data_IF_604831357382
#
_entry.id   IF_604831357382
#
_cell.length_a   1.000
_cell.length_b   1.000
_cell.length_c   1.000
_cell.angle_alpha   90.00
_cell.angle_beta   90.00
_cell.angle_gamma   90.00
#
_symmetry.space_group_name_H-M   'P 1'
#
loop_
_entity.id
_entity.type
_entity.pdbx_description
1 polymer ?
#
# COMPACT_ATOMS: atom_id res chain seq x y z
N UNK A 1 0.33 -54.36 -30.66
CA UNK A 1 -0.22 -53.13 -30.94
C UNK A 1 -0.31 -52.27 -30.09
N UNK A 2 0.26 -50.90 -29.74
CA UNK A 2 -0.62 -49.94 -28.86
C UNK A 2 -1.27 -49.39 -29.06
N UNK A 3 -1.67 -48.81 -30.28
CA UNK A 3 -2.80 -48.43 -30.79
C UNK A 3 -4.20 -49.13 -31.37
N UNK A 4 -5.37 -48.77 -30.90
CA UNK A 4 -6.34 -49.69 -31.46
C UNK A 4 -7.67 -48.31 -31.68
N UNK A 5 -8.12 -48.73 -33.15
CA UNK A 5 -9.13 -48.01 -33.50
C UNK A 5 -10.43 -48.43 -32.64
N UNK A 6 -11.48 -47.72 -32.02
CA UNK A 6 -12.52 -47.94 -30.88
C UNK A 6 -13.84 -48.07 -32.22
N UNK A 7 -14.61 -48.50 -31.67
CA UNK A 7 -16.38 -48.77 -32.51
C UNK A 7 -16.79 -47.19 -32.65
N UNK A 8 -16.38 -46.22 -32.03
CA UNK A 8 -16.54 -45.16 -31.88
C UNK A 8 -15.83 -44.10 -33.18
N UNK A 9 -14.97 -44.66 -34.04
CA UNK A 9 -13.87 -44.02 -34.85
C UNK A 9 -12.84 -43.21 -34.28
N UNK A 10 -12.64 -43.31 -32.80
CA UNK A 10 -11.58 -42.82 -32.63
C UNK A 10 -10.49 -43.71 -31.91
N UNK A 11 -9.41 -43.37 -31.71
CA UNK A 11 -7.72 -44.44 -31.63
C UNK A 11 -7.66 -44.68 -29.86
N UNK A 12 -8.16 -45.40 -29.49
CA UNK A 12 -6.93 -45.61 -27.92
C UNK A 12 -5.46 -46.25 -27.95
N UNK A 13 -5.13 -45.49 -27.27
CA UNK A 13 -3.41 -45.77 -27.32
C UNK A 13 -2.96 -46.25 -26.08
N UNK A 14 -2.19 -47.68 -25.57
CA UNK A 14 -2.19 -47.96 -24.28
C UNK A 14 -0.86 -48.67 -24.71
N UNK A 15 -0.18 -48.29 -23.43
CA UNK A 15 1.27 -48.51 -22.83
C UNK A 15 1.28 -48.70 -21.65
N UNK A 16 2.36 -49.98 -21.58
CA UNK A 16 2.67 -50.76 -20.23
C UNK A 16 4.00 -49.23 -20.12
N UNK A 17 4.24 -48.68 -18.72
CA UNK A 17 5.39 -47.92 -18.58
C UNK A 17 5.99 -49.02 -17.46
N UNK A 18 7.43 -48.95 -17.78
CA UNK A 18 8.13 -49.60 -16.45
C UNK A 18 8.55 -49.31 -15.62
N UNK A 19 8.44 -50.34 -14.11
CA UNK A 19 8.05 -50.00 -13.12
C UNK A 19 9.20 -48.97 -12.68
N UNK A 20 10.47 -49.11 -12.94
CA UNK A 20 12.15 -47.92 -12.81
C UNK A 20 11.57 -46.73 -13.47
N UNK A 21 10.57 -46.36 -14.01
CA UNK A 21 10.06 -45.00 -14.60
C UNK A 21 9.13 -44.43 -14.21
N UNK A 22 8.15 -45.26 -13.47
CA UNK A 22 7.00 -44.74 -13.22
C UNK A 22 6.87 -43.64 -11.90
N UNK A 23 7.43 -43.60 -11.17
CA UNK A 23 7.65 -42.84 -10.15
C UNK A 23 8.32 -41.41 -10.45
N UNK A 24 8.85 -41.63 -11.49
CA UNK A 24 10.05 -40.27 -12.66
C UNK A 24 9.26 -39.60 -13.23
N UNK A 25 8.27 -40.65 -14.12
CA UNK A 25 7.00 -39.69 -15.11
C UNK A 25 6.12 -39.31 -14.09
N UNK A 26 5.50 -39.78 -12.85
CA UNK A 26 4.09 -39.31 -12.52
C UNK A 26 2.80 -39.93 -12.75
N UNK A 27 3.31 -41.51 -13.66
CA UNK A 27 2.10 -42.46 -14.57
C UNK A 27 2.04 -43.81 -14.00
N UNK A 28 1.30 -44.36 -13.75
CA UNK A 28 0.57 -45.38 -13.67
C UNK A 28 1.16 -45.85 -14.13
N UNK A 29 1.45 -47.80 -14.03
CA UNK A 29 1.84 -48.71 -14.83
C UNK A 29 0.74 -49.22 -16.44
N UNK A 30 0.12 -48.91 -16.67
CA UNK A 30 -0.72 -48.98 -17.44
C UNK A 30 -1.12 -47.09 -18.03
N UNK A 31 -0.69 -46.41 -18.88
CA UNK A 31 -0.97 -45.96 -19.65
C UNK A 31 -2.13 -45.66 -20.80
N UNK A 32 -3.41 -44.83 -20.58
CA UNK A 32 -4.20 -45.44 -21.61
C UNK A 32 -4.99 -43.86 -21.76
N UNK A 33 -5.29 -43.51 -23.51
CA UNK A 33 -6.08 -42.55 -23.35
C UNK A 33 -6.48 -42.31 -25.39
N UNK A 34 -7.42 -41.45 -25.59
CA UNK A 34 -8.27 -41.38 -27.07
C UNK A 34 -7.74 -40.43 -27.70
N UNK A 35 -7.35 -40.75 -28.89
CA UNK A 35 -7.25 -39.66 -29.65
C UNK A 35 -8.62 -39.65 -31.01
N UNK A 36 -8.60 -38.53 -31.70
CA UNK A 36 -9.08 -38.26 -32.79
C UNK A 36 -8.71 -38.97 -34.18
N UNK A 37 -7.53 -38.59 -34.53
CA UNK A 37 -6.76 -39.17 -35.10
C UNK A 37 -5.58 -40.15 -35.07
N UNK A 38 -5.45 -41.11 -35.94
CA UNK A 38 -4.40 -41.91 -35.54
C UNK A 38 -2.60 -41.44 -35.27
N UNK A 39 -2.62 -40.58 -36.37
CA UNK A 39 -1.35 -39.71 -36.26
C UNK A 39 -1.26 -39.32 -35.03
N UNK A 40 -2.29 -38.61 -34.13
CA UNK A 40 -2.33 -37.79 -32.87
C UNK A 40 -1.43 -38.55 -31.60
N UNK A 41 -2.12 -40.29 -32.05
CA UNK A 41 -2.04 -41.52 -31.11
C UNK A 41 -0.79 -41.86 -31.26
N UNK A 42 -0.08 -41.69 -32.49
CA UNK A 42 0.91 -42.11 -33.04
C UNK A 42 2.55 -41.04 -32.16
N UNK A 43 2.12 -39.70 -32.59
CA UNK A 43 2.94 -38.76 -31.56
C UNK A 43 2.64 -38.81 -30.30
N UNK A 44 1.62 -39.01 -29.50
CA UNK A 44 1.70 -39.04 -28.33
C UNK A 44 2.05 -40.91 -27.90
N UNK A 45 2.28 -41.66 -28.57
CA UNK A 45 2.86 -42.77 -28.16
C UNK A 45 4.61 -42.72 -28.34
N UNK A 46 5.15 -41.65 -29.51
CA UNK A 46 6.50 -41.37 -29.73
C UNK A 46 7.37 -40.57 -28.50
N UNK A 47 6.11 -39.60 -27.96
CA UNK A 47 6.65 -38.95 -26.84
C UNK A 47 6.90 -39.57 -25.76
N UNK A 48 5.87 -40.34 -25.48
CA UNK A 48 5.90 -41.00 -24.22
C UNK A 48 6.93 -42.19 -24.20
N UNK A 49 7.65 -42.51 -25.40
CA UNK A 49 8.70 -43.28 -25.44
C UNK A 49 9.86 -42.19 -25.38
N UNK A 50 10.22 -41.63 -25.55
CA UNK A 50 11.59 -40.24 -25.68
C UNK A 50 11.35 -40.43 -23.92
N UNK A 51 10.27 -40.05 -23.34
CA UNK A 51 9.94 -39.39 -21.83
C UNK A 51 10.58 -40.79 -21.50
N UNK A 52 10.41 -41.67 -21.80
CA UNK A 52 10.53 -43.31 -20.84
C UNK A 52 12.19 -43.45 -20.90
N UNK A 53 12.66 -42.89 -22.49
CA UNK A 53 13.98 -43.30 -22.01
C UNK A 53 15.07 -42.27 -21.67
N UNK A 54 14.44 -41.21 -21.31
CA UNK A 54 14.86 -40.11 -20.81
C UNK A 54 15.24 -40.52 -19.20
N UNK A 55 13.97 -40.48 -18.49
CA UNK A 55 14.05 -41.19 -17.36
C UNK A 55 14.88 -42.04 -16.71
N UNK A 56 15.08 -43.13 -17.65
CA UNK A 56 16.21 -44.10 -17.45
C UNK A 56 16.97 -43.50 -17.30
N UNK A 57 18.09 -42.72 -18.40
CA UNK A 57 19.58 -42.06 -18.39
C UNK A 57 19.50 -41.21 -17.39
N UNK A 58 18.37 -40.41 -17.12
CA UNK A 58 18.70 -39.22 -15.89
C UNK A 58 18.32 -39.79 -14.79
N UNK A 59 19.13 -39.41 -13.63
CA UNK A 59 18.86 -39.97 -12.04
C UNK A 59 17.84 -39.27 -11.57
N UNK A 60 17.88 -37.61 -12.37
CA UNK A 60 16.99 -36.54 -11.68
C UNK A 60 16.04 -36.09 -13.02
N UNK A 61 15.79 -36.91 -13.57
CA UNK A 61 14.20 -36.31 -14.39
C UNK A 61 13.30 -36.79 -13.79
N UNK A 62 12.72 -35.66 -13.81
CA UNK A 62 11.18 -35.84 -13.12
C UNK A 62 10.06 -34.84 -14.45
N UNK A 63 9.31 -35.41 -14.86
CA UNK A 63 8.86 -34.78 -15.97
C UNK A 63 8.24 -33.50 -16.03
N UNK A 64 8.76 -32.68 -16.62
CA UNK A 64 8.39 -31.38 -16.22
C UNK A 64 6.59 -31.19 -15.98
N UNK A 65 6.37 -30.75 -14.44
CA UNK A 65 4.64 -29.82 -15.08
C UNK A 65 5.00 -29.39 -15.75
N UNK A 66 3.99 -29.59 -16.61
CA UNK A 66 3.21 -28.08 -18.03
C UNK A 66 3.57 -27.31 -17.42
N UNK A 67 4.15 -26.14 -17.56
CA UNK A 67 4.02 -24.92 -17.85
C UNK A 67 2.66 -24.15 -17.47
N UNK A 68 1.49 -24.90 -18.07
CA UNK A 68 0.23 -24.80 -17.91
C UNK A 68 -0.49 -24.81 -16.95
N UNK A 69 0.13 -25.89 -15.66
CA UNK A 69 -0.35 -26.69 -14.82
C UNK A 69 -0.17 -26.20 -13.09
N UNK A 70 1.06 -24.82 -13.07
CA UNK A 70 1.68 -24.26 -12.14
C UNK A 70 0.21 -23.42 -11.08
N UNK A 71 0.45 -23.56 -10.02
CA UNK A 71 -0.24 -23.12 -8.92
C UNK A 71 -0.47 -21.83 -9.20
N UNK A 72 -1.45 -20.53 -9.02
CA UNK A 72 -1.18 -19.22 -8.54
C UNK A 72 -0.66 -18.80 -7.57
N UNK A 73 -0.06 -19.84 -6.45
CA UNK A 73 0.57 -19.26 -5.46
C UNK A 73 2.41 -19.70 -5.33
N UNK A 74 2.67 -20.65 -6.48
CA UNK A 74 3.57 -20.95 -6.65
C UNK A 74 3.95 -20.19 -7.54
N UNK A 75 3.22 -19.89 -8.94
CA UNK A 75 4.03 -18.99 -9.92
C UNK A 75 4.20 -17.33 -9.05
N UNK A 76 3.41 -17.08 -8.13
CA UNK A 76 3.47 -15.75 -7.81
C UNK A 76 4.81 -15.65 -6.77
N UNK A 77 5.21 -16.68 -6.16
CA UNK A 77 6.03 -16.89 -5.11
C UNK A 77 7.59 -17.21 -6.08
N UNK A 78 7.22 -18.03 -6.58
CA UNK A 78 8.76 -18.73 -7.71
C UNK A 78 9.10 -17.70 -8.89
N UNK A 79 8.04 -16.93 -9.65
CA UNK A 79 8.33 -16.56 -11.13
C UNK A 79 8.11 -14.98 -10.74
N UNK A 80 7.28 -14.45 -9.98
CA UNK A 80 6.24 -12.63 -10.08
C UNK A 80 7.16 -12.56 -9.28
N UNK A 81 7.17 -12.71 -7.98
CA UNK A 81 7.47 -12.14 -6.80
C UNK A 81 8.97 -10.90 -7.00
N UNK A 82 10.40 -11.85 -7.69
CA UNK A 82 11.81 -11.07 -8.06
C UNK A 82 11.35 -10.49 -8.62
N UNK A 83 10.88 -10.61 -10.16
CA UNK A 83 10.40 -9.57 -10.82
C UNK A 83 9.93 -8.42 -10.48
N UNK A 84 8.48 -8.50 -9.69
CA UNK A 84 7.77 -7.39 -9.46
C UNK A 84 8.98 -6.37 -8.55
N UNK A 85 9.92 -6.95 -7.86
CA UNK A 85 10.48 -6.35 -6.54
C UNK A 85 11.54 -5.61 -7.47
N UNK A 86 12.03 -6.12 -8.70
CA UNK A 86 12.97 -5.07 -10.13
C UNK A 86 12.48 -4.23 -10.45
N UNK A 87 10.92 -4.38 -10.57
CA UNK A 87 9.85 -2.96 -11.18
C UNK A 87 9.45 -3.97 -12.71
N UNK A 88 9.91 -4.58 -12.59
CA UNK A 88 9.42 -5.48 -14.46
C UNK A 88 8.34 -5.75 -14.66
N UNK A 89 7.67 -6.19 -13.31
CA UNK A 89 5.94 -6.30 -13.46
C UNK A 89 5.35 -5.26 -13.25
N UNK A 90 5.73 -3.95 -13.13
CA UNK A 90 5.02 -2.50 -12.81
C UNK A 90 5.32 -1.45 -14.49
N UNK A 91 4.24 -0.86 -14.52
CA UNK A 91 4.27 0.29 -14.66
C UNK A 91 4.91 1.58 -14.57
N UNK A 92 5.84 1.61 -13.58
CA UNK A 92 5.89 2.57 -12.96
C UNK A 92 7.90 2.29 -13.73
N UNK A 93 8.00 4.27 -13.73
CA UNK A 93 10.02 4.27 -14.23
C UNK A 93 10.57 3.47 -13.08
N UNK A 94 10.44 3.43 -11.74
CA UNK A 94 10.84 2.86 -10.80
C UNK A 94 10.55 1.75 -10.38
N UNK A 95 11.78 0.71 -9.74
CA UNK A 95 11.51 -0.37 -8.83
C UNK A 95 10.36 0.30 -7.60
N UNK A 96 9.69 -0.47 -7.14
CA UNK A 96 8.48 -0.31 -6.00
C UNK A 96 9.67 -0.13 -4.94
N UNK A 97 9.61 0.52 -4.17
CA UNK A 97 9.99 0.65 -2.71
C UNK A 97 10.00 -0.49 -1.59
N UNK A 98 10.91 -0.72 -1.04
CA UNK A 98 10.63 -1.62 0.54
C UNK A 98 9.08 -1.86 0.85
N UNK A 99 8.72 -0.71 1.52
CA UNK A 99 7.50 -0.09 1.38
C UNK A 99 6.50 -0.90 0.92
N UNK A 100 6.30 -0.32 0.02
CA UNK A 100 5.39 -0.67 -1.08
C UNK A 100 5.61 -2.42 -1.46
N UNK A 101 6.32 -2.68 -1.31
CA UNK A 101 6.90 -4.48 -1.37
C UNK A 101 6.36 -4.83 -0.15
N UNK A 102 6.73 -4.63 0.91
CA UNK A 102 5.75 -5.28 2.18
C UNK A 102 4.51 -5.26 2.30
N UNK A 103 3.89 -3.88 1.83
CA UNK A 103 2.37 -4.35 1.36
C UNK A 103 1.60 -4.87 0.55
N UNK A 104 2.43 -5.15 -0.62
CA UNK A 104 1.87 -6.13 -1.81
C UNK A 104 2.50 -7.39 -1.11
N UNK A 105 3.32 -8.14 -0.54
CA UNK A 105 3.19 -9.20 0.09
C UNK A 105 2.21 -9.58 1.06
N UNK A 106 1.86 -8.23 1.97
CA UNK A 106 0.33 -8.68 2.57
C UNK A 106 -0.77 -8.64 2.07
N UNK A 107 -0.64 -8.05 0.83
CA UNK A 107 -1.90 -8.07 0.42
C UNK A 107 -2.26 -9.60 -0.62
N UNK A 108 -1.02 -10.40 -0.96
CA UNK A 108 -0.98 -11.42 -1.67
C UNK A 108 -1.53 -12.87 -0.40
N UNK A 109 -0.52 -12.36 0.82
CA UNK A 109 -0.87 -13.46 2.27
C UNK A 109 -2.16 -13.29 2.43
N UNK A 110 -2.74 -11.79 2.54
CA UNK A 110 -3.90 -11.82 3.55
C UNK A 110 -5.23 -12.34 2.75
N UNK A 111 -4.97 -11.90 1.31
CA UNK A 111 -5.80 -11.75 0.71
C UNK A 111 -5.72 -12.44 -0.84
N UNK A 112 -4.59 -12.85 -1.53
CA UNK A 112 -5.22 -13.06 -2.95
C UNK A 112 -4.50 -15.03 -2.89
N UNK A 113 -3.83 -14.94 -1.87
CA UNK A 113 -3.19 -16.58 -2.18
C UNK A 113 -4.52 -17.16 -1.09
N UNK A 114 -4.91 -16.61 -0.39
CA UNK A 114 -6.00 -17.64 0.13
C UNK A 114 -7.49 -17.70 -0.71
N UNK A 115 -7.71 -16.76 -2.01
CA UNK A 115 -8.30 -16.55 -2.78
C UNK A 115 -8.21 -17.64 -3.62
N UNK A 116 -7.28 -17.31 -4.40
CA UNK A 116 -6.48 -17.91 -5.23
C UNK A 116 -5.61 -18.96 -5.70
N UNK A 117 -4.50 -19.18 -4.46
CA UNK A 117 -3.33 -19.14 -4.59
C UNK A 117 -3.55 -21.22 -5.42
N UNK A 118 -4.67 -21.99 -4.40
CA UNK A 118 -4.87 -23.27 -4.54
C UNK A 118 -5.17 -23.78 -6.48
N UNK A 119 -5.39 -23.03 -6.88
CA UNK A 119 -5.36 -23.12 -8.20
C UNK A 119 -4.92 -22.89 -9.03
N UNK A 120 -4.55 -23.78 -10.40
CA UNK A 120 -3.91 -23.27 -11.25
C UNK A 120 -3.77 -22.49 -12.11
N UNK A 121 -2.50 -21.52 -12.72
CA UNK A 121 -3.02 -20.45 -13.60
C UNK A 121 -4.11 -20.75 -14.80
N UNK A 122 -3.86 -21.91 -15.59
CA UNK A 122 -4.47 -22.24 -16.77
C UNK A 122 -6.26 -22.36 -16.56
N UNK A 123 -6.05 -23.24 -14.87
CA UNK A 123 -7.45 -23.33 -14.42
C UNK A 123 -8.59 -22.12 -14.34
N UNK A 124 -7.46 -21.14 -13.69
CA UNK A 124 -8.14 -19.66 -13.41
C UNK A 124 -8.29 -18.71 -15.14
N UNK A 125 -7.75 -19.36 -15.45
CA UNK A 125 -7.33 -18.14 -16.90
C UNK A 125 -8.53 -18.43 -17.81
N UNK A 126 -9.20 -19.92 -17.67
CA UNK A 126 -9.97 -20.63 -18.44
C UNK A 126 -11.93 -20.52 -18.21
N UNK A 127 -11.40 -20.48 -16.65
CA UNK A 127 -12.96 -20.37 -15.57
C UNK A 127 -13.36 -18.74 -15.06
N UNK A 128 -13.59 -17.86 -16.34
CA UNK A 128 -13.50 -16.68 -15.80
C UNK A 128 -14.70 -16.90 -14.90
N UNK A 129 -15.84 -17.19 -14.95
CA UNK A 129 -16.85 -16.90 -14.17
C UNK A 129 -16.35 -17.70 -12.44
N UNK A 130 -15.37 -18.29 -12.22
CA UNK A 130 -14.87 -19.06 -10.98
C UNK A 130 -14.39 -17.76 -10.54
N UNK A 131 -13.80 -17.09 -11.26
CA UNK A 131 -12.95 -15.72 -11.15
C UNK A 131 -13.80 -14.52 -10.74
N UNK A 132 -14.64 -14.69 -11.25
CA UNK A 132 -15.76 -13.45 -11.06
C UNK A 132 -16.58 -13.43 -9.64
N UNK A 133 -17.25 -15.03 -9.20
CA UNK A 133 -17.36 -15.43 -8.17
C UNK A 133 -16.48 -15.32 -7.03
N UNK A 134 -15.22 -15.36 -6.80
CA UNK A 134 -14.57 -14.98 -6.13
C UNK A 134 -14.08 -13.61 -5.79
N UNK A 135 -14.10 -12.70 -7.00
CA UNK A 135 -13.31 -11.81 -7.13
C UNK A 135 -14.97 -10.63 -6.03
N UNK A 136 -15.67 -10.91 -6.90
CA UNK A 136 -16.95 -9.84 -6.35
C UNK A 136 -17.38 -9.54 -5.15
N UNK A 137 -17.42 -11.04 -4.15
CA UNK A 137 -17.27 -10.45 -2.75
C UNK A 137 -16.40 -9.59 -2.04
N UNK A 138 -15.48 -10.03 -2.74
CA UNK A 138 -13.99 -9.46 -2.04
C UNK A 138 -13.78 -8.04 -2.32
N UNK A 139 -14.27 -7.41 -3.35
CA UNK A 139 -15.19 -6.22 -3.99
C UNK A 139 -15.50 -5.09 -3.14
N UNK A 140 -16.78 -6.23 -2.28
CA UNK A 140 -17.96 -5.72 -1.49
C UNK A 140 -17.30 -5.48 -0.61
N UNK A 141 -16.23 -6.09 0.14
CA UNK A 141 -15.76 -6.42 1.78
C UNK A 141 -14.34 -5.35 1.66
N UNK A 142 -14.04 -5.47 0.93
CA UNK A 142 -12.64 -4.88 0.97
C UNK A 142 -12.20 -3.61 -0.03
N UNK A 143 -12.34 -2.58 1.12
CA UNK A 143 -11.88 -1.37 0.46
C UNK A 143 -10.85 -1.04 -0.33
N UNK A 144 -9.82 -1.44 -0.70
CA UNK A 144 -8.38 -1.82 -1.08
C UNK A 144 -8.42 -2.57 -2.18
N UNK A 145 -9.87 -3.27 -2.89
CA UNK A 145 -9.95 -3.77 -3.65
C UNK A 145 -9.34 -3.88 -5.77
N UNK A 146 -9.22 -2.31 -5.50
CA UNK A 146 -8.20 -2.01 -6.49
C UNK A 146 -6.57 -2.73 -6.89
N UNK A 147 -6.26 -2.24 -5.54
CA UNK A 147 -4.70 -3.02 -5.61
C UNK A 147 -4.58 -4.84 -5.72
N UNK A 148 -5.67 -4.86 -4.87
CA UNK A 148 -6.16 -6.49 -5.58
C UNK A 148 -5.94 -7.09 -6.81
N UNK A 149 -7.21 -6.26 -7.49
CA UNK A 149 -7.52 -6.38 -8.90
C UNK A 149 -6.19 -5.74 -9.91
N UNK A 150 -5.40 -5.25 -9.65
CA UNK A 150 -4.36 -4.27 -10.43
C UNK A 150 -2.98 -5.75 -10.04
N UNK A 151 -2.79 -5.97 -8.77
CA UNK A 151 -1.87 -7.63 -8.78
C UNK A 151 -1.97 -8.51 -9.64
N UNK A 152 -3.50 -9.20 -9.44
CA UNK A 152 -3.98 -10.22 -9.77
C UNK A 152 -3.83 -10.16 -11.68
N UNK A 153 -3.92 -9.15 -11.95
CA UNK A 153 -3.96 -8.79 -13.40
C UNK A 153 -2.58 -8.73 -13.98
N UNK A 154 -1.39 -8.26 -13.02
CA UNK A 154 -0.31 -8.03 -13.17
C UNK A 154 0.46 -9.54 -13.65
N UNK A 155 -0.30 -10.63 -12.30
CA UNK A 155 0.68 -12.21 -12.50
C UNK A 155 -0.08 -12.71 -13.44
N UNK A 156 -1.38 -12.83 -13.98
CA UNK A 156 -1.83 -13.37 -15.35
C UNK A 156 -1.04 -12.22 -16.58
N UNK A 157 -0.75 -10.93 -16.52
CA UNK A 157 -0.06 -10.37 -17.97
C UNK A 157 1.59 -10.84 -17.87
N UNK A 158 1.83 -11.48 -17.05
CA UNK A 158 3.10 -11.94 -16.33
C UNK A 158 3.84 -13.76 -17.12
N UNK A 159 2.16 -14.06 -16.82
CA UNK A 159 2.21 -15.70 -17.20
C UNK A 159 2.05 -15.63 -18.78
N UNK A 160 1.39 -14.90 -19.52
CA UNK A 160 1.30 -14.72 -20.68
C UNK A 160 2.58 -14.02 -21.25
N UNK A 161 3.30 -13.51 -20.48
CA UNK A 161 4.77 -12.91 -21.14
C UNK A 161 5.85 -13.92 -21.14
N UNK A 162 5.80 -14.56 -20.01
CA UNK A 162 6.83 -15.85 -20.15
C UNK A 162 6.01 -17.32 -20.28
N UNK A 163 4.80 -17.22 -21.58
CA UNK A 163 4.30 -18.57 -21.89
C UNK A 163 3.87 -19.59 -20.93
N UNK A 164 3.35 -18.92 -20.17
CA UNK A 164 3.05 -19.72 -19.05
C UNK A 164 1.27 -20.06 -19.09
N UNK A 165 0.79 -19.04 -20.04
CA UNK A 165 -0.64 -19.06 -20.18
C UNK A 165 -0.59 -18.73 -21.75
N UNK A 166 -1.14 -19.19 -22.92
CA UNK A 166 -1.15 -18.28 -24.28
C UNK A 166 -1.19 -16.87 -24.30
N UNK A 167 -2.39 -16.73 -23.32
CA UNK A 167 -3.17 -15.58 -23.40
C UNK A 167 -4.04 -14.66 -22.38
N UNK A 168 -3.88 -13.72 -21.56
CA UNK A 168 -4.17 -13.61 -20.71
C UNK A 168 -5.98 -13.34 -21.07
N UNK A 169 -7.00 -14.10 -20.57
CA UNK A 169 -8.62 -14.36 -21.17
C UNK A 169 -8.90 -13.37 -19.75
N UNK A 170 -8.23 -12.97 -18.91
CA UNK A 170 -8.98 -12.10 -17.65
C UNK A 170 -8.72 -11.19 -17.48
N UNK A 171 -7.60 -10.37 -17.86
CA UNK A 171 -7.43 -9.04 -17.60
C UNK A 171 -8.73 -7.90 -17.51
N UNK A 172 -9.20 -8.22 -18.68
CA UNK A 172 -11.07 -7.28 -19.36
C UNK A 172 -11.80 -7.82 -18.24
N UNK A 173 -12.14 -8.99 -18.16
CA UNK A 173 -12.74 -9.40 -16.91
C UNK A 173 -12.91 -9.29 -15.20
N UNK A 174 -11.51 -8.79 -14.63
CA UNK A 174 -11.09 -8.52 -13.53
C UNK A 174 -11.24 -7.08 -13.11
N UNK A 175 -10.99 -6.18 -14.79
CA UNK A 175 -11.07 -4.98 -14.97
C UNK A 175 -12.06 -4.10 -14.58
N UNK A 176 -13.29 -5.20 -15.36
CA UNK A 176 -14.56 -4.60 -14.62
C UNK A 176 -15.06 -4.64 -13.33
N UNK A 177 -14.77 -5.68 -12.87
CA UNK A 177 -15.27 -5.37 -11.11
C UNK A 177 -15.03 -4.09 -10.75
N UNK A 178 -16.12 -3.45 -9.91
CA UNK A 178 -15.72 -2.06 -9.48
C UNK A 178 -15.55 -2.33 -7.58
N UNK A 179 -15.22 -1.30 -7.19
CA UNK A 179 -14.29 -1.37 -5.87
C UNK A 179 -15.40 -0.75 -4.75
N UNK A 180 -16.53 -1.64 -4.87
CA UNK A 180 -18.33 -1.57 -4.49
C UNK A 180 -17.79 -1.28 -2.88
N UNK A 181 -16.81 -1.70 -2.08
CA UNK A 181 -16.72 -0.92 -0.64
C UNK A 181 -16.36 0.36 -0.28
N UNK A 182 -15.25 0.31 -1.22
CA UNK A 182 -14.62 1.84 -1.21
C UNK A 182 -16.11 3.30 -1.72
N UNK A 183 -16.55 2.93 -2.67
CA UNK A 183 -17.58 3.58 -3.03
C UNK A 183 -18.31 3.42 -2.23
N UNK A 184 -19.22 2.75 -1.26
CA UNK A 184 -20.16 2.68 -0.16
C UNK A 184 -19.44 3.83 0.74
N UNK A 185 -18.33 3.31 1.15
CA UNK A 185 -17.42 4.20 2.27
C UNK A 185 -17.02 5.52 1.85
N UNK A 186 -17.00 6.00 0.51
CA UNK A 186 -17.05 7.26 0.24
C UNK A 186 -18.43 7.87 0.17
N UNK A 187 -19.19 7.24 -0.43
CA UNK A 187 -20.86 7.82 -0.21
C UNK A 187 -21.64 8.34 1.10
N UNK A 188 -20.68 7.26 2.34
CA UNK A 188 -21.13 7.45 3.66
C UNK A 188 -20.35 8.03 4.70
N UNK A 189 -19.04 9.17 4.10
CA UNK A 189 -18.96 9.94 4.44
C UNK A 189 -19.47 11.23 4.58
N UNK A 190 -19.76 11.86 5.47
CA UNK A 190 -20.01 13.50 4.79
C UNK A 190 -19.05 14.30 5.70
N UNK A 191 -19.23 15.23 4.55
CA UNK A 191 -18.36 16.44 4.27
C UNK A 191 -17.39 17.07 5.79
N UNK A 192 -18.60 17.25 7.00
CA UNK A 192 -18.20 17.49 8.01
C UNK A 192 -17.70 16.77 9.26
N UNK A 193 -17.10 15.29 8.64
CA UNK A 193 -16.94 14.46 9.55
C UNK A 193 -15.17 14.23 9.13
N UNK A 194 -14.90 14.67 7.84
CA UNK A 194 -13.10 14.97 7.40
C UNK A 194 -12.62 16.15 8.14
N UNK A 195 -12.94 17.13 8.77
CA UNK A 195 -12.24 17.68 9.92
C UNK A 195 -12.94 18.34 11.21
N UNK A 196 -12.27 18.66 12.57
CA UNK A 196 -13.26 19.20 13.22
C UNK A 196 -13.38 20.35 13.18
N UNK A 197 -14.74 20.89 14.05
CA UNK A 197 -14.95 22.26 14.10
C UNK A 197 -13.90 23.22 15.08
N UNK A 198 -14.07 24.44 15.21
CA UNK A 198 -13.54 25.29 15.99
C UNK A 198 -13.34 24.52 17.68
N UNK A 199 -14.63 24.25 18.10
CA UNK A 199 -14.99 23.71 19.34
C UNK A 199 -14.23 22.03 19.69
N UNK A 200 -14.65 21.60 18.94
CA UNK A 200 -13.80 20.07 18.82
C UNK A 200 -12.35 20.43 18.84
N UNK A 201 -12.05 20.82 17.89
CA UNK A 201 -10.77 21.49 18.08
C UNK A 201 -10.16 22.58 19.27
N UNK A 202 -10.74 23.17 19.87
CA UNK A 202 -9.89 23.66 21.12
C UNK A 202 -10.63 22.27 22.39
N UNK A 203 -11.23 21.24 22.19
CA UNK A 203 -11.15 20.21 23.42
C UNK A 203 -10.12 19.41 23.12
N UNK A 204 -9.57 19.18 21.99
CA UNK A 204 -8.36 18.29 21.86
C UNK A 204 -6.77 19.31 22.30
N UNK A 205 -6.87 20.75 22.25
CA UNK A 205 -5.69 20.98 22.42
C UNK A 205 -5.49 21.27 23.97
N UNK A 206 -6.87 21.55 24.92
CA UNK A 206 -7.13 21.55 25.88
C UNK A 206 -6.95 19.89 27.07
N UNK A 207 -7.12 19.30 26.10
CA UNK A 207 -7.53 17.86 26.49
C UNK A 207 -5.58 17.35 26.67
N UNK A 208 -4.69 17.76 25.43
CA UNK A 208 -3.37 18.02 25.66
C UNK A 208 -3.30 18.54 26.67
N UNK A 209 -3.46 19.79 26.92
CA UNK A 209 -2.77 20.69 28.42
C UNK A 209 -3.00 19.71 29.56
N UNK A 210 -4.40 19.27 29.77
CA UNK A 210 -4.99 18.61 31.67
C UNK A 210 -3.84 17.42 31.40
N UNK A 211 -3.38 16.41 30.17
CA UNK A 211 -2.45 15.57 30.16
C UNK A 211 -1.61 15.92 30.73
N UNK A 212 -0.87 16.87 30.15
CA UNK A 212 0.66 17.42 30.18
C UNK A 212 0.42 17.98 32.17
N UNK A 213 -0.28 18.31 32.33
CA UNK A 213 -0.01 19.11 33.37
C UNK A 213 -0.42 17.81 34.83
N UNK A 214 -1.04 16.77 34.46
CA UNK A 214 -1.61 15.91 35.27
C UNK A 214 -0.32 15.09 34.84
N UNK A 215 0.47 15.10 34.40
CA UNK A 215 1.65 14.01 34.19
C UNK A 215 1.45 12.78 33.39
N UNK A 216 0.37 12.80 32.77
CA UNK A 216 -0.48 11.46 31.98
C UNK A 216 0.38 11.28 30.46
N UNK A 217 0.96 12.67 30.06
CA UNK A 217 1.87 12.62 28.64
C UNK A 217 3.45 13.11 29.11
N UNK A 218 4.15 12.83 28.59
CA UNK A 218 5.82 13.17 28.09
C UNK A 218 5.45 14.78 27.73
N UNK A 219 6.44 15.41 27.80
CA UNK A 219 6.71 16.66 27.48
C UNK A 219 6.74 16.92 25.91
N UNK A 220 8.06 15.60 25.54
CA UNK A 220 8.08 15.51 24.58
C UNK A 220 6.67 15.14 23.67
N UNK A 221 5.51 13.99 23.94
CA UNK A 221 4.65 13.85 23.28
C UNK A 221 3.58 15.13 22.87
N UNK A 222 3.62 16.25 24.06
CA UNK A 222 2.94 17.54 23.74
C UNK A 222 3.92 17.82 22.47
N UNK A 223 4.94 18.44 22.69
CA UNK A 223 5.42 18.93 21.68
C UNK A 223 5.56 18.59 20.23
N UNK A 224 5.61 17.05 19.69
CA UNK A 224 5.10 16.45 18.89
C UNK A 224 4.17 16.57 18.30
N UNK A 225 3.24 16.64 19.66
CA UNK A 225 1.26 17.43 18.92
C UNK A 225 1.60 18.70 18.34
N UNK A 226 2.02 19.46 18.87
CA UNK A 226 1.88 20.72 18.56
C UNK A 226 3.00 21.16 17.36
N UNK A 227 4.11 20.34 17.21
CA UNK A 227 4.91 20.38 16.12
C UNK A 227 4.07 20.10 14.95
N UNK A 228 3.63 19.23 14.76
CA UNK A 228 2.71 18.38 13.27
C UNK A 228 1.49 19.56 13.58
N UNK A 229 1.00 19.90 14.19
CA UNK A 229 0.13 20.50 14.06
C UNK A 229 0.03 21.77 13.55
N UNK A 230 0.87 22.30 14.18
CA UNK A 230 1.55 24.08 13.42
C UNK A 230 2.17 24.15 12.01
N UNK A 231 3.11 22.78 12.03
CA UNK A 231 3.50 23.27 10.62
C UNK A 231 2.22 22.94 9.68
N UNK A 232 1.02 21.51 10.31
CA UNK A 232 0.44 21.07 9.11
C UNK A 232 0.94 19.98 8.49
N UNK A 233 1.99 19.21 8.78
CA UNK A 233 2.78 18.68 7.83
C UNK A 233 2.03 17.35 7.71
N UNK A 234 2.87 16.22 7.63
CA UNK A 234 2.11 14.84 7.42
C UNK A 234 2.73 13.97 8.63
N UNK A 235 2.71 13.82 9.51
CA UNK A 235 3.52 12.95 10.49
C UNK A 235 4.96 12.36 10.17
N UNK A 236 5.26 11.71 9.53
CA UNK A 236 6.16 11.19 8.95
C UNK A 236 7.18 12.52 8.55
N UNK A 237 6.80 13.34 8.77
CA UNK A 237 7.80 14.74 8.37
C UNK A 237 8.65 15.36 9.28
N UNK A 238 7.16 15.45 10.54
CA UNK A 238 7.88 15.58 11.69
C UNK A 238 8.58 14.81 12.58
N UNK A 239 8.28 13.69 12.08
CA UNK A 239 9.29 12.46 12.84
C UNK A 239 10.49 12.39 12.21
N UNK A 240 10.82 12.58 10.98
CA UNK A 240 12.30 12.82 10.31
C UNK A 240 12.85 14.32 10.67
N UNK A 241 12.18 14.70 11.75
CA UNK A 241 13.14 16.16 11.73
C UNK A 241 14.40 15.66 12.62
N UNK A 242 15.65 16.66 12.38
CA UNK A 242 16.30 16.78 13.11
C UNK A 242 17.19 18.36 13.90
N UNK A 243 17.63 18.56 14.79
CA UNK A 243 18.27 19.68 15.33
C UNK A 243 18.48 20.46 14.49
N UNK A 244 19.53 19.66 13.26
CA UNK A 244 19.83 20.88 12.43
C UNK A 244 18.99 21.57 11.17
N UNK A 245 18.12 21.11 11.07
CA UNK A 245 16.47 21.63 10.80
C UNK A 245 16.07 22.73 10.97
N UNK A 246 16.06 23.10 12.89
CA UNK A 246 15.46 24.18 13.34
C UNK A 246 15.91 25.18 13.17
N UNK A 247 16.37 26.57 13.23
CA UNK A 247 16.25 27.84 13.42
C UNK A 247 15.88 28.25 14.73
N UNK A 248 16.83 28.61 15.36
CA UNK A 248 15.73 29.37 16.77
C UNK A 248 16.61 30.23 16.42
N UNK A 249 16.84 31.46 15.69
CA UNK A 249 17.12 32.34 15.47
C UNK A 249 16.40 33.26 14.74
N UNK A 250 15.96 33.02 13.51
CA UNK A 250 14.83 33.02 12.18
C UNK A 250 14.03 32.25 12.10
N UNK A 251 13.40 31.56 13.56
CA UNK A 251 11.95 30.94 13.72
C UNK A 251 11.66 30.17 12.65
N UNK A 252 12.73 29.61 12.29
CA UNK A 252 12.84 28.57 10.60
C UNK A 252 12.78 27.39 10.96
N UNK A 253 11.71 26.11 10.37
CA UNK A 253 12.04 24.89 10.06
C UNK A 253 11.63 24.49 9.08
N UNK A 254 12.86 23.90 8.72
CA UNK A 254 13.04 23.18 7.05
C UNK A 254 12.78 21.69 6.98
N UNK A 255 11.84 21.50 6.35
CA UNK A 255 11.02 19.94 5.95
C UNK A 255 11.47 19.63 4.59
N UNK A 256 12.38 18.47 4.70
CA UNK A 256 12.94 17.98 3.37
C UNK A 256 13.01 16.53 3.36
N UNK A 257 12.80 15.87 4.54
CA UNK A 257 12.91 14.84 4.85
C UNK A 257 11.39 13.96 5.69
N UNK A 258 11.34 12.71 5.08
CA UNK A 258 9.98 11.99 6.12
C UNK A 258 11.06 10.42 6.62
N UNK A 259 9.85 10.28 7.71
CA UNK A 259 10.23 8.51 7.54
C UNK A 259 9.69 7.77 7.05
N UNK A 260 10.09 6.27 6.69
CA UNK A 260 9.04 5.17 6.10
C UNK A 260 8.51 4.27 7.13
N UNK A 261 7.75 3.43 7.05
CA UNK A 261 7.09 2.60 7.72
C UNK A 261 8.39 1.88 8.97
N UNK A 262 9.73 1.52 8.06
CA UNK A 262 10.66 0.98 8.93
C UNK A 262 11.59 1.95 9.75
N UNK A 263 11.35 3.41 9.61
CA UNK A 263 12.34 4.28 10.04
C UNK A 263 13.68 4.84 8.96
N UNK A 264 13.48 4.64 8.26
CA UNK A 264 14.39 4.77 6.95
C UNK A 264 14.17 6.84 6.95
N UNK A 265 15.09 6.97 6.59
CA UNK A 265 15.14 8.69 6.05
C UNK A 265 14.80 8.74 4.87
N UNK A 266 14.12 9.18 4.19
CA UNK A 266 13.70 9.69 2.38
C UNK A 266 13.46 10.97 2.14
N UNK A 267 13.40 11.28 1.31
CA UNK A 267 13.04 12.63 0.74
C UNK A 267 11.46 12.79 0.94
N UNK A 268 10.97 13.75 1.28
CA UNK A 268 9.61 14.44 0.98
C UNK A 268 8.61 13.67 -0.37
N UNK A 269 7.70 13.39 -0.29
CA UNK A 269 6.74 13.20 -1.39
C UNK A 269 7.33 14.42 -2.62
N UNK A 270 7.76 13.67 -3.87
CA UNK A 270 7.90 14.78 -4.53
C UNK A 270 8.97 15.42 -4.59
N UNK A 271 9.82 15.45 -3.24
CA UNK A 271 11.41 15.72 -3.26
C UNK A 271 11.34 17.10 -2.78
N UNK A 272 10.38 18.02 -2.35
CA UNK A 272 10.24 19.27 -1.99
C UNK A 272 10.14 19.48 -0.74
N UNK A 273 11.21 20.27 -0.81
CA UNK A 273 12.10 21.25 0.29
C UNK A 273 10.76 22.41 0.77
N UNK A 274 10.65 22.54 2.07
CA UNK A 274 9.93 23.42 2.03
C UNK A 274 9.87 24.41 3.71
N UNK A 275 10.37 25.88 3.47
CA UNK A 275 10.81 26.43 4.92
C UNK A 275 9.95 27.07 5.10
N UNK A 276 9.57 26.97 6.41
CA UNK A 276 8.28 27.40 7.22
C UNK A 276 8.81 28.27 7.98
N UNK A 277 8.00 29.40 8.22
CA UNK A 277 8.33 30.38 9.47
C UNK A 277 7.11 30.03 10.76
N UNK A 278 7.63 29.55 12.07
CA UNK A 278 7.33 29.03 13.01
C UNK A 278 7.03 30.32 13.50
N UNK A 279 5.24 29.93 14.45
CA UNK A 279 5.34 30.81 15.76
C UNK A 279 5.89 30.66 17.25
N UNK A 280 6.34 31.75 17.80
CA UNK A 280 6.97 32.14 18.79
C UNK A 280 6.81 30.56 19.64
N UNK A 281 5.84 30.56 20.03
CA UNK A 281 4.85 29.37 21.15
C UNK A 281 5.77 28.41 20.66
N UNK A 282 5.52 27.65 19.13
CA UNK A 282 6.10 26.51 18.71
C UNK A 282 7.62 26.52 19.46
N UNK A 283 8.37 27.62 18.62
CA UNK A 283 9.77 27.77 18.90
C UNK A 283 10.20 27.88 20.36
N UNK A 284 9.22 28.07 21.75
CA UNK A 284 9.58 28.18 22.66
C UNK A 284 9.28 26.61 23.60
N UNK A 285 8.15 26.10 22.82
CA UNK A 285 8.09 24.65 23.32
C UNK A 285 9.43 23.99 22.54
N UNK A 286 9.98 23.80 21.66
CA UNK A 286 10.91 23.53 20.70
C UNK A 286 12.26 23.79 21.73
N UNK A 287 12.08 25.03 21.91
CA UNK A 287 13.70 25.40 22.56
C UNK A 287 14.09 24.44 24.08
N UNK A 288 12.88 24.48 24.68
CA UNK A 288 12.79 23.79 26.21
C UNK A 288 13.18 21.91 25.88
N UNK A 289 12.03 21.82 24.58
CA UNK A 289 12.27 20.34 24.75
C UNK A 289 13.64 19.55 24.47
N UNK A 290 14.61 20.93 23.55
CA UNK A 290 15.81 20.60 22.92
C UNK A 290 16.61 20.31 24.58
N UNK A 291 16.52 21.25 25.24
CA UNK A 291 17.62 21.30 26.54
C UNK A 291 16.94 19.73 27.73
N UNK A 292 16.09 19.74 27.34
CA UNK A 292 14.98 17.93 27.98
C UNK A 292 15.71 17.28 27.56
N UNK A 293 15.66 17.32 26.46
CA UNK A 293 16.63 15.86 25.45
C UNK A 293 17.51 15.41 25.39
N UNK A 294 18.39 16.77 25.47
CA UNK A 294 19.86 16.67 25.92
C UNK A 294 20.69 16.22 27.20
N UNK A 295 19.31 16.38 28.28
CA UNK A 295 19.75 16.21 29.70
C UNK A 295 19.23 14.42 29.66
N UNK A 296 17.97 13.77 29.48
CA UNK A 296 17.62 12.82 29.20
C UNK A 296 18.36 11.94 28.32
N UNK A 297 19.54 12.55 26.96
CA UNK A 297 20.01 11.79 26.36
C UNK A 297 21.23 11.43 27.33
N UNK A 298 21.94 12.09 27.89
CA UNK A 298 22.80 12.27 28.65
C UNK A 298 23.19 11.53 29.65
N UNK A 299 21.85 11.27 30.25
CA UNK A 299 21.76 10.00 31.25
C UNK A 299 21.99 8.27 30.53
N UNK A 300 21.94 8.43 29.09
CA UNK A 300 22.71 7.41 28.59
C UNK A 300 23.67 7.53 28.05
N UNK A 301 24.62 8.05 28.38
CA UNK A 301 25.89 8.52 27.57
C UNK A 301 25.97 9.38 26.20
N UNK A 302 24.83 9.44 25.64
CA UNK A 302 24.28 10.04 24.50
C UNK A 302 24.71 11.80 24.30
N UNK A 303 25.29 12.30 23.53
CA UNK A 303 25.95 13.46 23.23
C UNK A 303 24.85 13.69 21.45
N UNK A 304 23.68 14.78 22.19
CA UNK A 304 23.12 15.84 21.12
C UNK A 304 23.56 16.41 20.63
N UNK A 305 23.31 15.94 19.07
CA UNK A 305 24.02 16.73 17.91
C UNK A 305 23.17 17.35 16.90
N UNK A 306 23.58 17.94 15.97
CA UNK A 306 22.58 18.67 15.38
C UNK A 306 22.18 17.86 14.17
N UNK A 307 22.30 16.48 14.07
CA UNK A 307 22.17 14.82 13.70
C UNK A 307 21.15 14.48 14.57
N UNK A 308 21.08 14.66 15.59
CA UNK A 308 20.28 14.32 16.64
C UNK A 308 18.63 14.37 15.96
N UNK A 309 17.82 13.56 15.93
CA UNK A 309 16.14 13.28 15.61
C UNK A 309 15.33 13.95 16.70
N UNK A 310 14.90 15.23 16.26
CA UNK A 310 13.70 15.94 17.39
C UNK A 310 12.67 15.06 18.19
N UNK A 311 12.22 14.15 17.78
CA UNK A 311 11.65 13.52 18.08
C UNK A 311 12.04 11.76 18.37
N UNK A 312 12.30 11.04 19.83
CA UNK A 312 12.89 9.29 19.77
C UNK A 312 11.70 9.13 20.84
N UNK A 313 11.84 7.72 20.77
CA UNK A 313 11.93 7.12 21.54
C UNK A 313 12.69 5.55 22.41
N UNK A 314 12.00 4.73 23.38
CA UNK A 314 12.45 3.64 23.96
C UNK A 314 12.15 3.07 23.43
N UNK A 315 12.55 1.77 22.73
CA UNK A 315 11.42 0.46 22.27
C UNK A 315 11.33 -0.35 23.50
N UNK A 316 10.47 -1.34 23.17
CA UNK A 316 10.31 -2.77 23.80
C UNK A 316 11.36 -3.25 24.04
N UNK A 317 12.70 -3.57 23.23
CA UNK A 317 13.45 -4.11 22.93
C UNK A 317 14.54 -3.47 23.26
N UNK A 318 14.44 -2.59 24.04
CA UNK A 318 15.55 -1.60 25.04
C UNK A 318 16.56 -0.97 24.21
N UNK A 319 16.30 -0.95 23.06
CA UNK A 319 16.68 0.18 22.45
C UNK A 319 16.13 1.46 22.74
N UNK A 320 17.21 2.53 22.79
CA UNK A 320 17.23 3.75 23.17
C UNK A 320 17.19 4.82 22.18
N UNK A 321 16.84 5.96 22.20
CA UNK A 321 16.48 6.54 21.34
C UNK A 321 16.60 6.37 19.88
N UNK A 322 16.06 5.21 19.75
CA UNK A 322 14.95 5.13 18.14
C UNK A 322 13.90 6.05 17.90
N UNK A 323 14.27 6.70 16.39
CA UNK A 323 13.13 7.28 15.54
C UNK A 323 11.74 6.63 15.71
N UNK A 324 10.94 7.63 16.07
CA UNK A 324 9.51 7.20 16.06
C UNK A 324 9.20 6.19 15.02
N UNK A 325 8.03 5.33 15.83
CA UNK A 325 6.74 4.50 14.88
C UNK A 325 6.00 5.31 13.80
N UNK A 326 5.84 4.48 12.50
CA UNK A 326 4.42 5.29 11.83
C UNK A 326 3.94 5.77 12.42
N UNK A 327 3.01 4.71 13.99
CA UNK A 327 2.26 5.31 14.20
C UNK A 327 1.84 5.56 16.05
N UNK A 328 3.25 6.45 16.14
CA UNK A 328 3.28 6.92 17.65
C UNK A 328 2.37 7.70 17.96
N UNK A 329 2.43 8.74 17.02
CA UNK A 329 1.31 9.91 17.59
C UNK A 329 -0.13 9.50 17.21
N UNK A 330 -0.86 8.62 17.01
CA UNK A 330 -1.87 8.08 16.75
C UNK A 330 -1.97 7.07 17.91
N UNK A 331 -1.46 6.27 18.15
CA UNK A 331 -1.39 5.73 19.94
C UNK A 331 -1.60 7.18 21.08
N UNK A 332 -0.80 7.76 21.03
CA UNK A 332 -0.90 8.86 22.07
C UNK A 332 -1.94 10.01 21.70
N UNK A 333 -2.66 9.80 20.53
CA UNK A 333 -4.28 10.76 20.80
C UNK A 333 -5.14 10.08 20.55
N UNK A 334 -4.85 8.41 20.26
CA UNK A 334 -6.01 7.94 20.99
C UNK A 334 -6.09 7.26 22.42
N UNK A 335 -4.54 7.54 23.12
CA UNK A 335 -4.67 7.34 24.74
C UNK A 335 -5.47 8.71 25.08
N UNK A 336 -4.92 9.90 24.95
CA UNK A 336 -5.49 10.81 25.62
C UNK A 336 -7.42 10.85 24.80
N UNK A 337 -7.78 10.19 23.77
CA UNK A 337 -9.14 10.22 24.27
C UNK A 337 -9.68 8.86 24.51
N UNK A 338 -8.81 8.06 25.18
CA UNK A 338 -9.68 7.05 26.33
C UNK A 338 -9.74 7.08 27.72
N UNK A 339 -8.85 8.68 27.67
CA UNK A 339 -9.37 9.39 29.23
C UNK A 339 -9.77 10.50 29.19
N UNK A 340 -10.12 11.10 27.80
CA UNK A 340 -11.42 12.28 27.35
C UNK A 340 -12.35 12.01 26.28
N UNK A 341 -13.45 10.72 27.17
CA UNK A 341 -14.44 10.64 25.90
C UNK A 341 -15.37 11.35 25.14
N UNK A 342 -15.41 12.64 25.48
CA UNK A 342 -15.87 13.92 25.10
C UNK A 342 -15.28 13.96 23.12
N UNK A 343 -13.85 13.98 23.55
CA UNK A 343 -12.60 14.19 22.41
C UNK A 343 -13.74 13.23 20.88
N UNK A 344 -14.16 14.64 20.12
CA UNK A 344 -14.45 13.97 19.06
C UNK A 344 -13.45 13.22 18.34
N UNK A 345 -13.41 11.53 17.20
CA UNK A 345 -12.67 11.10 16.91
C UNK A 345 -11.43 11.95 16.35
N UNK A 346 -10.29 12.05 16.52
CA UNK A 346 -9.01 12.41 15.41
C UNK A 346 -8.21 11.68 15.46
N UNK A 347 -7.21 12.43 14.25
CA UNK A 347 -6.16 11.60 13.98
C UNK A 347 -4.86 12.78 13.14
N UNK A 348 -4.16 12.51 13.56
CA UNK A 348 -2.49 13.53 12.84
C UNK A 348 -3.42 14.22 11.47
N UNK A 349 -3.57 13.12 10.67
CA UNK A 349 -4.30 13.26 8.99
C UNK A 349 -5.64 14.08 9.53
N UNK A 350 -6.48 13.94 10.34
CA UNK A 350 -7.66 14.36 10.42
C UNK A 350 -8.00 16.30 11.02
N UNK A 351 -6.33 16.36 11.57
CA UNK A 351 -5.95 17.23 12.47
C UNK A 351 -5.64 18.49 11.33
N UNK A 352 -4.79 18.30 10.17
CA UNK A 352 -4.12 18.52 9.21
C UNK A 352 -5.62 19.16 8.43
N UNK A 353 -6.03 18.31 8.01
CA UNK A 353 -7.73 18.95 7.01
C UNK A 353 -8.37 20.13 7.75
N UNK A 354 -8.40 19.65 9.55
CA UNK A 354 -8.88 20.54 10.22
C UNK A 354 -8.13 22.21 10.23
N UNK A 355 -6.71 22.02 9.99
CA UNK A 355 -6.15 23.29 9.92
C UNK A 355 -6.52 23.89 8.25
N UNK A 356 -6.75 23.17 7.54
CA UNK A 356 -6.67 23.26 6.14
C UNK A 356 -8.57 24.25 6.23
N UNK A 357 -8.98 23.76 6.54
CA UNK A 357 -10.52 23.74 7.12
C UNK A 357 -10.90 24.96 7.57
N UNK A 358 -10.06 25.16 8.50
CA UNK A 358 -10.10 26.80 9.29
C UNK A 358 -9.30 27.65 9.08
N UNK A 359 -8.45 27.45 7.63
CA UNK A 359 -7.51 28.43 7.10
C UNK A 359 -8.54 29.36 5.89
N UNK A 360 -9.34 27.81 5.09
CA UNK A 360 -10.08 28.75 4.83
C UNK A 360 -11.01 29.54 5.09
N UNK A 361 -11.96 29.23 6.03
CA UNK A 361 -12.88 29.81 6.93
C UNK A 361 -12.80 31.23 6.96
N UNK A 362 -11.87 31.26 7.53
CA UNK A 362 -10.65 32.52 8.09
C UNK A 362 -10.41 33.32 6.75
N UNK A 363 -11.07 32.60 4.95
CA UNK A 363 -10.66 33.54 4.02
C UNK A 363 -9.09 33.28 3.73
N UNK A 364 -8.47 32.73 3.55
CA UNK A 364 -7.11 32.64 3.10
C UNK A 364 -7.55 31.60 1.80
N UNK A 365 -6.69 31.76 0.66
CA UNK A 365 -6.84 31.71 -0.65
C UNK A 365 -6.63 30.24 -0.77
N UNK A 366 -6.82 29.39 -1.99
CA UNK A 366 -6.75 27.94 -1.97
C UNK A 366 -4.68 27.80 -2.48
N UNK A 367 -4.74 28.48 -2.86
CA UNK A 367 -3.13 28.87 -3.28
C UNK A 367 -1.82 28.71 -1.87
N UNK A 368 -2.42 29.53 -1.11
CA UNK A 368 -2.06 30.15 0.31
C UNK A 368 -1.89 28.55 1.08
N UNK A 369 -3.12 27.78 1.00
CA UNK A 369 -3.30 27.25 1.82
C UNK A 369 -2.52 25.66 0.81
N UNK A 370 -2.90 25.58 -0.05
CA UNK A 370 -1.97 24.88 -0.42
C UNK A 370 -0.71 24.48 -0.28
N UNK A 371 0.19 25.93 -0.28
CA UNK A 371 1.46 26.28 -0.13
C UNK A 371 1.54 25.36 1.77
N UNK A 372 0.75 26.16 2.06
CA UNK A 372 0.89 25.99 3.50
C UNK A 372 1.04 24.61 3.66
N UNK A 373 0.51 23.65 3.28
CA UNK A 373 0.24 22.16 3.69
C UNK A 373 1.40 21.58 2.48
N UNK A 374 1.95 22.27 1.79
CA UNK A 374 2.90 21.73 0.90
C UNK A 374 2.60 20.57 0.31
N UNK A 375 1.46 20.76 -0.52
CA UNK A 375 1.25 20.04 -1.86
C UNK A 375 1.38 20.61 -3.18
N UNK A 376 1.99 19.28 -3.28
CA UNK A 376 2.63 19.57 -5.08
C UNK A 376 1.33 19.76 -5.93
N UNK A 377 0.18 19.73 -5.58
CA UNK A 377 -0.79 19.57 -6.45
C UNK A 377 -2.47 20.50 -5.76
N UNK A 378 -2.77 21.34 -6.18
CA UNK A 378 -3.94 21.85 -5.49
C UNK A 378 -4.91 21.40 -5.73
N UNK A 379 -5.27 20.25 -6.44
CA UNK A 379 -6.01 19.10 -6.70
C UNK A 379 -6.29 18.63 -5.46
N UNK A 380 -4.76 18.46 -5.05
CA UNK A 380 -5.15 17.64 -3.62
C UNK A 380 -5.55 19.26 -2.33
N UNK A 381 -5.54 19.82 -2.52
CA UNK A 381 -5.77 20.81 -1.50
C UNK A 381 -7.70 20.93 -1.64
N UNK A 382 -7.98 20.83 -3.27
CA UNK A 382 -9.47 21.14 -3.09
C UNK A 382 -10.05 19.56 -2.54
N UNK A 383 -9.88 18.74 -2.37
CA UNK A 383 -9.74 17.05 -1.43
C UNK A 383 -9.99 18.05 0.22
N UNK A 384 -8.65 18.38 0.74
CA UNK A 384 -8.77 19.06 2.16
C UNK A 384 -9.35 20.14 2.67
N UNK A 385 -10.04 21.12 1.73
CA UNK A 385 -10.81 22.28 1.64
C UNK A 385 -12.12 21.89 1.19
N UNK A 386 -12.83 20.90 1.91
CA UNK A 386 -14.69 20.71 1.81
C UNK A 386 -15.23 21.88 2.11
N UNK A 387 -15.16 23.31 1.88
CA UNK A 387 -16.14 24.40 2.70
C UNK A 387 -16.85 24.49 1.32
N UNK A 388 -17.87 24.68 1.39
CA UNK A 388 -19.55 24.86 0.19
C UNK A 388 -18.77 26.19 -0.33
N UNK A 389 -18.79 25.63 -1.93
CA UNK A 389 -18.07 27.03 -2.57
C UNK A 389 -19.50 28.12 -2.87
N UNK A 390 -19.00 29.01 -2.50
CA UNK A 390 -20.21 29.99 -2.62
C UNK A 390 -19.39 30.88 -3.81
N UNK A 391 -20.99 30.23 -4.64
CA UNK A 391 -20.43 31.21 -6.22
C UNK A 391 -20.36 32.20 -5.61
N UNK A 392 -20.42 33.40 -5.55
CA UNK A 392 -20.67 35.28 -5.76
C UNK A 392 -20.97 35.78 -6.38
N UNK A 393 -20.54 35.28 -7.98
CA UNK A 393 -21.32 35.65 -9.18
C UNK A 393 -21.21 34.90 -9.93
N UNK A 394 -22.49 33.96 -10.81
CA UNK A 394 -22.13 32.89 -11.56
C UNK A 394 -21.71 33.15 -12.74
N UNK A 395 -20.89 32.87 -13.41
CA UNK A 395 -20.20 33.39 -14.69
C UNK A 395 -20.59 34.08 -16.25
N UNK A 396 -21.74 33.42 -15.78
CA UNK A 396 -22.91 33.87 -17.26
C UNK A 396 -23.68 35.20 -16.67
N UNK A 397 -23.28 35.60 -15.35
CA UNK A 397 -23.61 37.07 -14.68
C UNK A 397 -22.50 38.17 -15.57
N UNK A 398 -21.73 38.45 -15.16
CA UNK A 398 -20.10 38.52 -15.77
C UNK A 398 -20.11 38.53 -17.47
N UNK A 399 -20.80 37.56 -18.01
CA UNK A 399 -20.77 37.55 -19.57
C UNK A 399 -21.73 38.28 -20.17
N UNK A 400 -23.29 38.81 -19.07
CA UNK A 400 -24.53 39.37 -19.60
C UNK A 400 -23.98 40.54 -19.65
N UNK A 401 -23.34 40.97 -18.08
CA UNK A 401 -22.99 42.36 -18.49
C UNK A 401 -22.10 43.27 -19.09
N UNK A 402 -21.21 42.41 -19.20
CA UNK A 402 -19.99 42.39 -20.84
C UNK A 402 -20.71 42.44 -21.59
N UNK A 403 -21.78 42.04 -22.19
CA UNK A 403 -22.76 41.95 -23.48
C UNK A 403 -23.83 43.10 -23.34
N UNK A 404 -23.64 44.14 -22.23
CA UNK A 404 -24.48 45.08 -22.15
C UNK A 404 -24.12 46.42 -22.07
N UNK A 405 -22.93 46.45 -21.94
CA UNK A 405 -21.93 47.69 -22.04
C UNK A 405 -21.64 47.14 -23.92
#
# INVERSE_FOLDING_TARGET
>A
MSIKRTKNGTYQLRVYIPDDVQSKLGLSKLYQKRFKTRREAKEAELKLSVDIEKARHNKHYQKPLKKEDILFEDFYKDVWLEPYKAGQTTSTNKPPTRATIFQTENLFRLHIIPLLGKYSLSYLNDNKQLVLNLLTPKANSFANFKAIRGYINSVFDWAEELDYIQVNRLHKTISRIKATKKQMLKDSKREEDLSLNEEELRYWLLAFDEDLERGLIEFKDYVLFYTTFFLSDRKSESYALQWKHINFKTNEILIENALDQFGTVKSTKGGKKTLFHAPIELMDLLKKWKELQKAELKQFGIRQTNNQFVFTYNDRKNNINVVLHIDYLNYRMNSIRRRHPDLAPASPHKLRHTGATLAKKAGRSLAEISEALTHSDQSITKTYINTKTTVRQPAGVTAFRSLKN
#
